data_IF_460744020557
#
_entry.id   IF_460744020557
#
_cell.length_a   1.000
_cell.length_b   1.000
_cell.length_c   1.000
_cell.angle_alpha   90.00
_cell.angle_beta   90.00
_cell.angle_gamma   90.00
#
_symmetry.space_group_name_H-M   'P 1'
#
loop_
_entity.id
_entity.type
_entity.pdbx_description
1 polymer ?
#
# COMPACT_ATOMS: atom_id res chain seq x y z
N UNK A 1 2.49 14.46 5.45
CA UNK A 1 2.60 13.40 4.17
C UNK A 1 4.03 13.64 3.70
N UNK A 2 4.73 12.80 3.37
CA UNK A 2 5.74 12.40 3.10
C UNK A 2 5.91 12.22 1.37
N UNK A 3 6.46 12.88 0.57
CA UNK A 3 6.53 12.56 -0.80
C UNK A 3 7.70 11.60 -1.22
N UNK A 4 7.46 10.16 -1.67
CA UNK A 4 8.72 9.29 -1.86
C UNK A 4 8.50 9.06 -3.74
N UNK A 5 9.75 8.38 -3.76
CA UNK A 5 9.97 7.75 -5.18
C UNK A 5 9.01 6.50 -5.20
N UNK A 6 8.30 6.04 -6.35
CA UNK A 6 7.57 4.92 -6.47
C UNK A 6 8.65 3.34 -5.78
N UNK A 7 9.56 3.79 -5.99
CA UNK A 7 10.70 2.49 -6.34
C UNK A 7 10.66 2.22 -4.74
N UNK A 8 11.01 3.22 -3.53
CA UNK A 8 11.10 2.98 -2.43
C UNK A 8 9.89 2.29 -1.70
N UNK A 9 8.70 2.92 -2.31
CA UNK A 9 7.48 2.21 -1.58
C UNK A 9 7.30 0.43 -1.45
N UNK A 10 8.02 -0.05 -2.53
CA UNK A 10 8.32 -1.33 -2.26
C UNK A 10 9.02 -1.52 -1.42
N UNK A 11 10.23 -0.75 -0.40
CA UNK A 11 11.03 -1.15 0.71
C UNK A 11 10.09 -1.12 1.65
N UNK A 12 9.03 -0.20 1.86
CA UNK A 12 7.58 0.68 2.63
C UNK A 12 7.15 -0.96 3.24
N UNK A 13 6.41 -1.77 1.90
CA UNK A 13 6.02 -2.86 1.78
C UNK A 13 6.33 -3.97 2.52
N UNK A 14 7.80 -4.13 2.07
CA UNK A 14 8.37 -5.35 2.84
C UNK A 14 8.73 -4.70 4.22
N UNK A 15 8.88 -3.85 4.87
CA UNK A 15 9.24 -3.35 6.49
C UNK A 15 7.60 -3.65 7.02
N UNK A 16 6.43 -3.17 6.41
CA UNK A 16 5.10 -3.35 6.77
C UNK A 16 5.06 -5.22 6.69
N UNK A 17 5.42 -5.86 5.94
CA UNK A 17 5.20 -7.19 5.90
C UNK A 17 6.12 -8.19 7.03
N UNK A 18 7.05 -7.09 7.01
CA UNK A 18 8.03 -7.63 8.76
C UNK A 18 7.41 -7.22 10.03
N UNK A 19 6.55 -6.25 10.07
CA UNK A 19 6.04 -5.46 11.35
C UNK A 19 5.33 -6.51 12.08
N UNK A 20 5.41 -6.63 13.48
CA UNK A 20 4.11 -7.67 14.09
C UNK A 20 3.58 -6.16 14.58
N UNK A 21 3.93 -5.03 14.61
CA UNK A 21 3.17 -4.16 15.11
C UNK A 21 2.46 -3.61 14.12
N UNK A 22 0.62 -3.10 14.50
CA UNK A 22 -0.33 -2.80 13.38
C UNK A 22 0.47 -1.26 13.25
N UNK A 23 -0.25 -0.85 11.39
CA UNK A 23 1.00 -0.04 10.65
C UNK A 23 -0.68 0.55 10.45
N UNK A 24 -0.66 1.91 9.85
CA UNK A 24 -1.51 2.16 8.90
C UNK A 24 -0.92 3.61 8.04
N UNK A 25 -0.86 2.75 6.72
CA UNK A 25 -0.10 3.49 5.51
C UNK A 25 -1.28 3.63 4.60
N UNK A 26 -0.88 4.84 3.71
CA UNK A 26 -1.87 5.53 2.96
C UNK A 26 -0.96 6.32 2.00
N UNK A 27 -1.21 5.60 0.81
CA UNK A 27 0.14 5.81 -0.42
C UNK A 27 -1.34 7.05 -1.19
N UNK A 28 -1.23 7.82 -1.92
CA UNK A 28 -1.91 9.01 -2.53
C UNK A 28 -0.77 9.22 -3.98
N UNK A 29 -1.79 9.49 -4.89
CA UNK A 29 -1.55 10.10 -5.87
C UNK A 29 -1.04 11.65 -5.59
N UNK A 30 -0.54 12.60 -6.46
CA UNK A 30 -0.28 13.72 -6.62
C UNK A 30 -1.30 14.94 -6.25
N UNK A 31 -2.32 14.36 -7.21
CA UNK A 31 -3.27 15.16 -7.08
C UNK A 31 -4.38 14.45 -6.25
N UNK A 32 -3.85 13.78 -5.44
CA UNK A 32 -4.71 13.21 -4.00
C UNK A 32 -6.37 12.49 -4.74
N UNK A 33 -6.47 12.44 -5.88
CA UNK A 33 -7.82 11.97 -6.65
C UNK A 33 -8.14 10.22 -6.54
N UNK A 34 -6.52 9.46 -6.04
CA UNK A 34 -6.52 7.88 -6.02
C UNK A 34 -5.65 7.58 -4.73
N UNK A 35 -5.76 6.34 -4.13
CA UNK A 35 -5.38 6.02 -2.69
C UNK A 35 -5.55 4.71 -3.00
N UNK A 36 -3.91 4.09 -2.02
CA UNK A 36 -3.69 2.55 -1.46
C UNK A 36 -3.66 2.57 -0.38
N UNK A 37 -4.77 2.53 0.59
CA UNK A 37 -4.51 2.48 2.02
C UNK A 37 -3.84 0.72 2.57
N UNK A 38 -2.98 0.85 3.13
CA UNK A 38 -2.21 -0.70 3.76
C UNK A 38 -2.59 -0.73 5.15
N UNK A 39 -3.47 -1.45 6.01
CA UNK A 39 -3.72 -1.58 7.27
C UNK A 39 -2.61 -3.20 7.78
N UNK A 40 -2.06 -2.71 8.59
CA UNK A 40 -1.46 -4.05 9.04
C UNK A 40 -1.75 -4.19 10.60
N UNK A 41 -2.19 -5.71 10.99
CA UNK A 41 -2.47 -5.68 12.64
C UNK A 41 -1.43 -6.83 13.09
N UNK A 42 -0.53 -6.67 12.01
CA UNK A 42 0.53 -8.18 12.74
C UNK A 42 0.46 -9.65 12.40
N UNK A 43 -0.40 -9.82 12.16
CA UNK A 43 -1.19 -10.90 11.95
C UNK A 43 -1.99 -11.49 10.07
N UNK A 44 -2.45 -10.10 9.57
CA UNK A 44 -3.26 -9.60 8.61
C UNK A 44 -2.75 -8.53 8.15
N UNK A 45 -3.07 -8.39 6.85
CA UNK A 45 -2.82 -7.31 5.86
C UNK A 45 -4.21 -6.63 5.23
N UNK A 46 -4.94 -5.36 5.11
CA UNK A 46 -6.27 -5.56 4.60
C UNK A 46 -5.07 -4.04 3.55
N UNK A 47 -5.66 -4.60 2.54
CA UNK A 47 -5.45 -3.60 1.19
C UNK A 47 -6.97 -3.11 1.06
N UNK A 48 -6.70 -1.69 1.11
CA UNK A 48 -8.16 -0.55 0.36
C UNK A 48 -7.75 0.04 -0.88
N UNK A 49 -7.77 -0.32 -1.74
CA UNK A 49 -8.27 0.35 -3.03
C UNK A 49 -8.93 1.47 -2.94
N UNK A 50 -8.77 2.89 -3.74
CA UNK A 50 -9.43 3.77 -3.73
C UNK A 50 -9.06 4.77 -4.83
N UNK A 51 -9.74 4.65 -6.44
CA UNK A 51 -9.66 5.53 -7.40
C UNK A 51 -9.86 4.42 -8.45
N UNK A 52 -8.83 3.59 -8.94
CA UNK A 52 -9.24 2.71 -10.66
C UNK A 52 -10.16 1.48 -9.84
N UNK A 53 -9.65 1.34 -9.06
CA UNK A 53 -10.73 0.30 -8.73
C UNK A 53 -11.02 0.42 -6.80
N UNK A 54 -12.35 0.08 -6.47
CA UNK A 54 -12.58 0.52 -4.86
C UNK A 54 -12.70 -0.82 -4.43
N UNK A 55 -11.89 -2.03 -3.93
CA UNK A 55 -11.63 -3.39 -3.24
C UNK A 55 -10.97 -3.00 -2.29
N UNK A 56 -11.87 -3.67 -1.53
CA UNK A 56 -11.08 -3.83 0.27
C UNK A 56 -10.73 -5.73 -0.04
N UNK A 57 -9.26 -5.76 0.05
CA UNK A 57 -8.78 -7.12 0.30
C UNK A 57 -7.95 -7.57 1.59
N UNK A 58 -8.47 -8.79 2.39
CA UNK A 58 -7.43 -9.05 3.34
C UNK A 58 -6.48 -10.20 3.25
N UNK A 59 -5.34 -10.19 3.42
CA UNK A 59 -4.29 -11.14 3.28
C UNK A 59 -4.04 -11.71 4.98
N UNK A 60 -3.32 -12.90 4.84
CA UNK A 60 -2.63 -13.16 5.66
C UNK A 60 -1.07 -12.94 5.45
N UNK A 61 -0.47 -12.34 6.38
CA UNK A 61 0.61 -12.06 6.54
C UNK A 61 1.82 -12.93 6.11
N UNK A 62 1.63 -14.46 6.55
CA UNK A 62 1.91 -15.36 6.26
C UNK A 62 2.47 -15.55 4.73
N UNK A 63 1.17 -15.26 3.59
CA UNK A 63 1.06 -15.53 2.74
C UNK A 63 1.87 -14.81 1.46
N UNK A 64 2.62 -15.37 0.89
CA UNK A 64 3.27 -14.64 -0.49
C UNK A 64 2.53 -13.99 -1.42
N UNK A 65 1.45 -14.14 -0.79
CA UNK A 65 -0.43 -13.42 -1.63
C UNK A 65 -0.27 -11.94 -1.68
N UNK A 66 -0.12 -11.71 -0.60
CA UNK A 66 -0.37 -10.06 0.12
C UNK A 66 0.72 -8.82 -0.91
N UNK A 67 1.85 -9.80 -1.32
CA UNK A 67 2.80 -8.95 -1.96
C UNK A 67 2.49 -8.72 -2.94
N UNK A 68 1.88 -9.89 -4.04
CA UNK A 68 1.50 -9.77 -5.65
C UNK A 68 0.44 -8.77 -5.40
N UNK A 69 -0.72 -9.27 -4.40
CA UNK A 69 -1.91 -8.18 -4.48
C UNK A 69 -1.08 -6.74 -4.51
N UNK A 70 -0.70 -6.17 -3.61
CA UNK A 70 0.00 -5.21 -3.46
C UNK A 70 0.47 -4.52 -4.38
N UNK A 71 0.96 -5.44 -5.34
CA UNK A 71 1.90 -4.93 -6.40
C UNK A 71 1.22 -4.48 -7.92
N UNK A 72 -0.14 -5.60 -7.72
CA UNK A 72 -0.95 -5.37 -8.54
C UNK A 72 -1.65 -4.16 -8.72
N UNK A 73 -2.43 -3.96 -7.29
CA UNK A 73 -3.22 -2.93 -6.63
C UNK A 73 -2.42 -1.96 -7.16
N UNK A 74 -0.72 -1.76 -6.59
CA UNK A 74 0.04 0.02 -7.29
C UNK A 74 0.42 -0.38 -8.47
N UNK A 75 0.49 -1.44 -9.23
CA UNK A 75 0.33 -0.88 -10.71
C UNK A 75 -0.95 -0.42 -11.47
N UNK A 76 -2.20 -0.47 -10.98
CA UNK A 76 -3.28 -0.13 -11.46
C UNK A 76 -3.79 1.18 -10.70
N UNK A 77 -3.52 1.61 -9.73
CA UNK A 77 -3.85 3.20 -9.14
C UNK A 77 -2.40 3.91 -9.00
N UNK A 78 -1.39 3.30 -9.47
CA UNK A 78 0.04 4.14 -9.76
C UNK A 78 0.38 3.88 -11.14
N UNK A 79 -0.33 3.58 -12.32
CA UNK A 79 0.51 3.34 -13.57
C UNK A 79 1.58 4.42 -14.14
N UNK A 80 1.04 5.57 -13.77
CA UNK A 80 2.27 6.86 -14.17
C UNK A 80 2.91 7.21 -13.22
N UNK A 81 2.53 7.25 -11.78
CA UNK A 81 3.25 8.15 -10.68
C UNK A 81 4.62 7.39 -10.63
N UNK A 82 5.45 8.69 -10.78
CA UNK A 82 7.50 8.13 -10.29
C UNK A 82 7.43 8.61 -8.70
N UNK A 83 6.45 9.18 -8.86
CA UNK A 83 6.23 9.94 -6.56
C UNK A 83 4.74 9.32 -6.39
N UNK A 84 4.93 8.91 -5.01
CA UNK A 84 3.14 9.00 -4.30
C UNK A 84 3.29 9.67 -2.81
N UNK A 85 2.73 10.63 -2.62
CA UNK A 85 2.21 10.61 -0.97
C UNK A 85 2.33 9.92 -0.17
N UNK A 86 3.41 9.66 0.91
CA UNK A 86 2.55 8.61 1.58
C UNK A 86 2.37 9.00 3.61
N UNK A 87 1.39 8.84 4.06
CA UNK A 87 0.81 9.17 5.25
C UNK A 87 0.87 7.86 6.00
N UNK A 88 1.54 8.10 7.26
CA UNK A 88 2.02 7.18 8.22
C UNK A 88 0.98 7.32 9.81
N UNK A 89 0.24 6.51 9.93
CA UNK A 89 -0.42 6.51 11.17
C UNK A 89 -0.18 5.55 11.81
#
# INVERSE_FOLDING_TARGET
MREIPVKQVKSLMKQLLKSKESKYVVLLTKKKDRSLTIESDGEQIKLTEQGYENSVNTFAIADNVAKHAFTAAFKREFPRSHQVYVSEK
#
